data_IF_872724321965
#
_entry.id   IF_872724321965
#
_cell.length_a   1.000
_cell.length_b   1.000
_cell.length_c   1.000
_cell.angle_alpha   90.00
_cell.angle_beta   90.00
_cell.angle_gamma   90.00
#
_symmetry.space_group_name_H-M   'P 1'
#
loop_
_entity.id
_entity.type
_entity.pdbx_description
1 polymer ?
#
# COMPACT_ATOMS: atom_id res chain seq x y z
N UNK A 1 9.22 -7.88 -6.84
CA UNK A 1 8.16 -8.10 -5.53
C UNK A 1 6.64 -8.52 -6.57
N UNK A 2 6.09 -9.55 -5.61
CA UNK A 2 5.17 -10.27 -6.31
C UNK A 2 4.05 -9.18 -6.17
N UNK A 3 3.52 -8.65 -6.92
CA UNK A 3 2.11 -7.99 -6.92
C UNK A 3 0.59 -8.33 -6.59
N UNK A 4 0.95 -9.60 -6.23
CA UNK A 4 -0.34 -10.71 -6.11
C UNK A 4 -0.98 -10.47 -7.14
N UNK A 5 -1.02 -10.13 -8.60
CA UNK A 5 -1.29 -9.67 -9.63
C UNK A 5 -1.59 -11.35 -10.26
N UNK A 6 -3.05 -12.04 -10.18
CA UNK A 6 -3.38 -13.03 -10.64
C UNK A 6 -4.08 -14.11 -9.40
N UNK A 7 -3.30 -14.05 -8.25
CA UNK A 7 -4.00 -14.53 -6.89
C UNK A 7 -5.62 -13.61 -6.78
N UNK A 8 -6.31 -14.86 -6.42
CA UNK A 8 -8.05 -14.45 -6.12
C UNK A 8 -7.66 -14.13 -4.77
N UNK A 9 -8.83 -13.07 -4.57
CA UNK A 9 -8.34 -12.25 -3.20
C UNK A 9 -9.64 -13.04 -2.29
N UNK A 10 -9.10 -13.92 -1.14
CA UNK A 10 -10.20 -14.81 -0.15
C UNK A 10 -10.74 -13.88 0.50
N UNK A 11 -12.03 -13.55 1.05
CA UNK A 11 -12.08 -12.96 2.29
C UNK A 11 -11.71 -13.66 3.48
N UNK A 12 -10.88 -12.49 4.14
CA UNK A 12 -10.37 -13.12 5.62
C UNK A 12 -8.94 -13.68 5.05
N UNK A 13 -8.44 -13.90 4.25
CA UNK A 13 -6.91 -14.18 4.23
C UNK A 13 -6.33 -13.20 3.37
N UNK A 14 -4.81 -12.96 4.24
CA UNK A 14 -4.53 -11.89 4.03
C UNK A 14 -3.26 -12.26 2.90
N UNK A 15 -3.32 -11.25 1.79
CA UNK A 15 -2.76 -11.63 0.55
C UNK A 15 -1.67 -11.91 0.13
N UNK A 16 -0.83 -10.44 0.97
CA UNK A 16 0.88 -10.23 0.57
C UNK A 16 1.62 -10.26 1.63
N UNK A 17 0.73 -10.38 2.93
CA UNK A 17 1.66 -10.02 3.75
C UNK A 17 1.16 -10.83 5.01
N UNK A 18 1.09 -11.45 6.71
CA UNK A 18 0.45 -12.43 7.59
C UNK A 18 -0.59 -11.72 8.25
N UNK A 19 -0.95 -10.78 7.73
CA UNK A 19 -1.96 -9.60 8.90
C UNK A 19 -3.01 -9.35 7.78
N UNK A 20 -3.99 -8.89 8.26
CA UNK A 20 -5.46 -8.41 7.48
C UNK A 20 -5.20 -6.46 7.73
N UNK A 21 -5.20 -6.39 5.95
CA UNK A 21 -5.67 -5.07 6.27
C UNK A 21 -6.77 -4.36 6.80
N UNK A 22 -6.35 -3.64 8.24
CA UNK A 22 -7.23 -2.47 8.65
C UNK A 22 -7.28 -1.15 8.27
N UNK A 23 -8.55 -0.34 8.09
CA UNK A 23 -8.73 0.83 7.50
C UNK A 23 -8.25 1.52 8.67
N UNK A 24 -6.82 2.37 8.45
CA UNK A 24 -6.31 3.63 9.33
C UNK A 24 -6.61 5.05 8.62
N UNK A 25 -7.18 6.21 9.30
CA UNK A 25 -6.98 7.52 8.53
C UNK A 25 -6.09 7.80 8.81
N UNK A 26 -5.23 8.94 7.57
CA UNK A 26 -4.34 9.81 7.59
C UNK A 26 -4.70 11.06 7.49
N UNK A 27 -4.47 12.08 8.76
CA UNK A 27 -4.64 13.24 7.80
C UNK A 27 -3.26 13.98 6.96
N UNK A 28 -3.34 14.59 5.71
CA UNK A 28 -1.66 14.60 5.41
C UNK A 28 -2.35 15.91 4.35
N UNK A 29 -1.52 17.14 3.80
CA UNK A 29 -1.37 18.36 3.48
C UNK A 29 -1.80 18.20 1.85
N UNK A 30 -2.60 18.39 1.23
CA UNK A 30 -2.82 18.52 -0.21
C UNK A 30 -1.63 18.15 -1.57
N UNK A 31 -0.79 18.76 -0.41
CA UNK A 31 0.61 18.58 -1.62
C UNK A 31 0.96 17.43 -1.71
N UNK A 32 1.03 17.17 -0.08
CA UNK A 32 1.64 15.80 0.21
C UNK A 32 1.35 14.65 -0.39
N UNK A 33 -0.29 14.39 -0.36
CA UNK A 33 -1.52 13.72 -0.72
C UNK A 33 -1.19 13.36 -2.18
N UNK A 34 -1.16 14.64 -3.25
CA UNK A 34 -1.17 14.51 -4.56
C UNK A 34 0.25 13.87 -4.85
N UNK A 35 1.73 14.14 -4.22
CA UNK A 35 2.60 13.56 -4.63
C UNK A 35 2.31 12.33 -4.07
N UNK A 36 2.36 12.08 -2.92
CA UNK A 36 1.72 10.52 -2.74
C UNK A 36 1.09 9.56 -3.65
N UNK A 37 0.03 10.27 -4.21
CA UNK A 37 -0.58 9.21 -5.43
C UNK A 37 0.08 9.62 -6.80
N UNK A 38 1.06 10.40 -7.03
CA UNK A 38 1.54 10.52 -8.42
C UNK A 38 2.48 9.08 -8.30
N UNK A 39 3.60 9.28 -7.10
CA UNK A 39 4.63 8.24 -6.87
C UNK A 39 4.02 6.32 -7.13
N UNK A 40 3.04 6.58 -6.21
CA UNK A 40 2.38 4.76 -6.11
C UNK A 40 1.60 4.75 -7.59
N UNK A 41 1.25 5.75 -8.40
CA UNK A 41 0.88 5.71 -9.81
C UNK A 41 2.28 5.15 -10.76
N UNK A 42 3.30 5.90 -10.36
CA UNK A 42 4.36 5.55 -11.41
C UNK A 42 5.09 4.28 -10.95
N UNK A 43 5.11 3.53 -9.65
CA UNK A 43 5.17 1.98 -9.53
C UNK A 43 4.02 1.52 -9.56
N UNK A 44 3.17 2.00 -10.08
CA UNK A 44 2.13 0.94 -10.36
C UNK A 44 1.51 0.07 -9.35
N UNK A 45 1.78 0.62 -8.55
CA UNK A 45 1.37 0.32 -6.74
C UNK A 45 0.16 1.25 -6.35
N UNK A 46 -0.79 0.81 -5.60
CA UNK A 46 -2.07 1.62 -4.61
C UNK A 46 -1.26 2.19 -3.70
N UNK A 47 -1.70 3.89 -3.20
CA UNK A 47 -1.31 3.95 -2.29
C UNK A 47 -0.91 3.50 -0.70
N UNK A 48 -1.76 2.65 -0.46
CA UNK A 48 -1.66 2.06 0.68
C UNK A 48 -0.73 1.11 1.08
N UNK A 49 -0.43 0.43 -0.63
CA UNK A 49 0.48 -0.40 -0.89
C UNK A 49 1.68 0.08 -1.26
N UNK A 50 2.07 1.11 -1.55
CA UNK A 50 3.31 2.10 -1.01
C UNK A 50 3.72 2.99 -0.01
N UNK A 51 2.53 3.13 0.44
CA UNK A 51 2.89 3.19 2.15
C UNK A 51 3.15 2.16 3.17
N UNK A 52 2.47 1.06 2.99
CA UNK A 52 3.33 -0.34 3.69
C UNK A 52 4.85 -0.44 3.23
N UNK A 53 4.80 -0.57 1.87
CA UNK A 53 5.97 -0.59 1.61
C UNK A 53 7.32 0.54 1.78
N UNK A 54 6.86 1.73 2.10
CA UNK A 54 8.21 3.03 2.32
C UNK A 54 8.20 2.66 3.64
N UNK A 55 7.00 2.27 4.36
CA UNK A 55 7.07 1.94 5.83
C UNK A 55 8.27 0.77 6.07
N UNK A 56 8.21 -0.46 5.39
CA UNK A 56 8.92 -1.17 5.81
C UNK A 56 10.40 -1.08 4.87
N UNK A 57 10.63 -0.66 4.25
CA UNK A 57 12.30 0.32 3.66
C UNK A 57 12.70 0.85 4.44
N UNK A 58 12.11 2.00 5.41
CA UNK A 58 12.77 3.04 6.03
C UNK A 58 12.73 2.31 7.72
N UNK A 59 12.01 1.17 8.20
CA UNK A 59 11.71 0.75 9.07
C UNK A 59 12.89 -0.22 9.70
N UNK A 60 13.21 -0.50 8.52
CA UNK A 60 14.57 -2.18 8.14
C UNK A 60 15.82 -1.10 8.76
#
# INVERSE_FOLDING_TARGET
>A
MSTGKGKKRIKNQPVLYNELKKIHGISLTDSSWNKLKNISKEKGLSVSEFVEQWLRDTAG
#
